data_IF_540035562273
#
_entry.id   IF_540035562273
#
_cell.length_a   1.000
_cell.length_b   1.000
_cell.length_c   1.000
_cell.angle_alpha   90.00
_cell.angle_beta   90.00
_cell.angle_gamma   90.00
#
_symmetry.space_group_name_H-M   'P 1'
#
loop_
_entity.id
_entity.type
_entity.pdbx_description
1 polymer ?
#
# COMPACT_ATOMS: atom_id res chain seq x y z
N UNK A 1 30.69 -25.68 -76.48
CA UNK A 1 30.02 -24.58 -76.42
C UNK A 1 29.07 -25.32 -74.79
N UNK A 2 28.82 -24.38 -74.51
CA UNK A 2 28.20 -24.64 -72.31
C UNK A 2 27.21 -23.31 -72.30
N UNK A 3 25.55 -23.85 -72.13
CA UNK A 3 25.21 -23.26 -71.59
C UNK A 3 24.53 -23.15 -71.05
N UNK A 4 24.70 -21.74 -70.11
CA UNK A 4 24.99 -21.38 -68.54
C UNK A 4 23.00 -21.41 -68.70
N UNK A 5 22.80 -21.85 -67.41
CA UNK A 5 21.38 -22.15 -67.07
C UNK A 5 21.09 -20.53 -65.81
N UNK A 6 20.97 -19.65 -66.13
CA UNK A 6 20.53 -18.64 -65.32
C UNK A 6 19.03 -19.41 -64.20
N UNK A 7 19.40 -19.57 -62.81
CA UNK A 7 18.29 -20.03 -61.55
C UNK A 7 18.19 -18.27 -61.54
N UNK A 8 16.73 -17.89 -61.54
CA UNK A 8 16.07 -16.77 -60.99
C UNK A 8 15.75 -17.01 -60.05
N UNK A 9 16.42 -16.87 -58.30
CA UNK A 9 15.92 -16.65 -57.11
C UNK A 9 14.42 -16.09 -57.04
N UNK A 10 13.38 -16.07 -56.75
CA UNK A 10 12.39 -15.44 -56.42
C UNK A 10 12.41 -15.44 -54.88
N UNK A 11 12.49 -13.92 -54.23
CA UNK A 11 12.51 -13.69 -52.91
C UNK A 11 10.77 -13.49 -52.49
N UNK A 12 10.19 -14.28 -51.57
CA UNK A 12 8.87 -14.51 -51.35
C UNK A 12 9.15 -12.86 -49.83
N UNK A 13 8.74 -11.84 -50.22
CA UNK A 13 8.62 -10.85 -48.84
C UNK A 13 7.59 -11.04 -48.55
N UNK A 14 7.34 -11.79 -46.98
CA UNK A 14 6.43 -11.54 -46.01
C UNK A 14 6.23 -10.75 -45.60
N UNK A 15 4.86 -9.79 -45.52
CA UNK A 15 4.53 -8.41 -44.66
C UNK A 15 4.66 -8.92 -43.26
N UNK A 16 5.20 -8.09 -42.60
CA UNK A 16 5.80 -7.60 -41.36
C UNK A 16 4.41 -7.29 -40.54
N UNK A 17 3.51 -7.72 -40.69
CA UNK A 17 2.57 -7.15 -39.85
C UNK A 17 2.70 -6.47 -38.57
N UNK A 18 3.09 -5.21 -38.36
CA UNK A 18 3.25 -4.52 -36.80
C UNK A 18 1.85 -4.44 -36.64
N UNK A 19 2.03 -5.64 -35.12
CA UNK A 19 1.65 -4.96 -34.03
C UNK A 19 1.95 -4.12 -33.20
N UNK A 20 1.69 -2.75 -33.94
CA UNK A 20 2.24 -1.87 -32.85
C UNK A 20 0.92 -0.83 -31.97
N UNK A 21 1.29 -0.88 -30.24
CA UNK A 21 0.46 -0.29 -29.98
C UNK A 21 -1.06 -0.35 -29.39
N UNK A 22 -1.81 -1.37 -28.57
CA UNK A 22 -2.81 -1.00 -27.69
C UNK A 22 -2.92 -0.69 -26.68
N UNK A 23 -1.67 -0.78 -26.11
CA UNK A 23 -1.23 -0.50 -24.53
C UNK A 23 -0.49 0.70 -24.01
N UNK A 24 -0.83 1.89 -25.19
CA UNK A 24 -0.34 2.73 -24.72
C UNK A 24 -1.21 3.99 -24.26
N UNK A 25 -2.40 4.12 -24.21
CA UNK A 25 -3.52 4.95 -24.04
C UNK A 25 -4.28 4.43 -22.67
N UNK A 26 -3.89 3.53 -21.95
CA UNK A 26 -4.72 3.01 -20.59
C UNK A 26 -3.56 3.96 -19.45
N UNK A 27 -2.60 3.90 -20.00
CA UNK A 27 -1.45 4.39 -19.07
C UNK A 27 -1.44 5.89 -18.80
N UNK A 28 -1.85 6.54 -20.11
CA UNK A 28 -1.52 8.67 -19.76
C UNK A 28 -2.98 8.91 -19.29
N UNK A 29 -4.08 8.82 -19.18
CA UNK A 29 -5.37 8.67 -18.52
C UNK A 29 -5.33 8.97 -16.98
N UNK A 30 -4.12 8.21 -16.79
CA UNK A 30 -3.65 7.56 -14.89
C UNK A 30 -3.25 9.14 -14.50
N UNK A 31 -2.05 9.78 -15.59
CA UNK A 31 -1.25 10.37 -14.91
C UNK A 31 -1.68 12.24 -14.94
N UNK A 32 -2.78 12.47 -15.20
CA UNK A 32 -3.21 13.43 -15.28
C UNK A 32 -4.60 13.83 -14.36
N UNK A 33 -3.50 14.25 -13.07
CA UNK A 33 -4.75 14.83 -12.05
C UNK A 33 -5.14 16.52 -12.13
N UNK A 34 -6.24 16.57 -12.38
CA UNK A 34 -6.58 17.94 -12.78
C UNK A 34 -7.30 18.60 -11.03
N UNK A 35 -7.37 17.65 -10.57
CA UNK A 35 -7.45 18.66 -8.91
C UNK A 35 -6.87 19.60 -8.18
N UNK A 36 -7.74 20.38 -7.51
CA UNK A 36 -6.54 21.46 -6.85
C UNK A 36 -6.15 20.75 -5.87
N UNK A 37 -4.82 21.64 -5.15
CA UNK A 37 -4.49 21.21 -3.82
C UNK A 37 -5.21 21.41 -2.97
N UNK A 38 -5.16 21.10 -1.86
CA UNK A 38 -6.21 21.28 -0.40
C UNK A 38 -4.70 20.64 0.78
N UNK A 39 -5.63 21.31 1.96
CA UNK A 39 -4.73 20.95 3.38
C UNK A 39 -5.63 20.46 3.94
N UNK A 40 -5.16 19.39 5.05
CA UNK A 40 -6.07 18.32 5.97
C UNK A 40 -5.32 18.37 6.85
N UNK A 41 -5.92 18.91 7.92
CA UNK A 41 -5.23 19.31 9.15
C UNK A 41 -4.82 18.45 10.26
N UNK A 42 -4.04 18.60 10.75
CA UNK A 42 -3.58 17.36 11.89
C UNK A 42 -4.95 16.86 13.01
N UNK A 43 -5.44 15.64 13.07
CA UNK A 43 -6.27 15.35 14.01
C UNK A 43 -7.61 15.17 12.67
N UNK A 44 -7.42 15.87 11.50
CA UNK A 44 -8.87 15.88 10.41
C UNK A 44 -8.41 14.76 9.52
N UNK A 45 -9.52 14.21 9.24
CA UNK A 45 -9.56 13.30 8.30
C UNK A 45 -10.12 14.38 6.44
N UNK A 46 -9.48 13.45 4.83
CA UNK A 46 -10.16 13.82 4.07
C UNK A 46 -11.58 13.33 3.91
N UNK A 47 -12.07 14.27 3.90
CA UNK A 47 -14.14 14.25 3.59
C UNK A 47 -14.91 13.69 5.29
N UNK A 48 -13.87 14.18 6.09
CA UNK A 48 -14.50 14.49 7.38
C UNK A 48 -14.98 12.89 8.04
N UNK A 49 -14.14 12.21 7.37
CA UNK A 49 -14.46 10.47 7.53
C UNK A 49 -13.30 9.65 8.52
N UNK A 50 -13.69 9.61 10.28
CA UNK A 50 -12.68 9.02 10.99
C UNK A 50 -12.46 7.59 11.12
N UNK A 51 -11.35 6.66 10.25
CA UNK A 51 -11.33 5.67 11.26
C UNK A 51 -10.40 5.41 12.35
N UNK A 52 -10.69 3.98 13.06
CA UNK A 52 -9.97 3.65 13.69
C UNK A 52 -8.96 2.41 13.26
N UNK A 53 -7.74 2.18 14.31
CA UNK A 53 -7.09 1.40 14.59
C UNK A 53 -7.09 0.87 16.30
N UNK A 54 -7.39 -0.79 15.93
CA UNK A 54 -8.20 -1.44 17.39
C UNK A 54 -8.95 -0.67 18.16
N UNK A 55 -9.91 0.34 17.26
CA UNK A 55 -11.39 0.73 18.17
C UNK A 55 -10.96 2.18 18.61
N UNK A 56 -9.64 2.26 19.10
CA UNK A 56 -9.39 3.47 20.14
C UNK A 56 -8.32 4.50 19.75
N UNK A 57 -7.28 3.69 18.34
CA UNK A 57 -6.00 4.98 18.03
C UNK A 57 -7.10 5.62 16.63
N UNK A 58 -7.03 7.07 16.57
CA UNK A 58 -7.54 7.66 15.43
C UNK A 58 -6.18 7.33 13.84
N UNK A 59 -6.67 6.84 12.89
CA UNK A 59 -6.31 6.69 11.87
C UNK A 59 -6.65 7.23 11.02
N UNK A 60 -6.90 8.59 10.24
CA UNK A 60 -6.63 9.73 9.49
C UNK A 60 -6.69 9.49 7.89
N UNK A 61 -7.07 9.92 7.22
CA UNK A 61 -7.36 10.05 5.52
C UNK A 61 -6.68 11.08 5.49
N UNK A 62 -5.61 11.17 5.29
CA UNK A 62 -4.92 12.78 4.68
C UNK A 62 -4.97 12.76 3.43
N UNK A 63 -4.65 11.85 2.54
CA UNK A 63 -5.27 11.47 0.88
C UNK A 63 -5.09 10.83 0.60
N UNK A 64 -6.75 10.47 -0.30
CA UNK A 64 -7.35 9.78 -0.63
C UNK A 64 -6.90 8.96 -1.87
N UNK A 65 -7.28 7.63 -2.00
CA UNK A 65 -6.84 7.02 -3.56
C UNK A 65 -7.58 7.38 -4.87
N UNK A 66 -9.30 8.32 -3.84
CA UNK A 66 -9.99 9.14 -4.78
C UNK A 66 -9.12 9.96 -5.45
N UNK A 67 -8.62 11.03 -4.58
CA UNK A 67 -7.58 12.07 -4.76
C UNK A 67 -6.49 12.00 -5.97
N UNK A 68 -6.01 10.30 -6.15
CA UNK A 68 -4.31 10.24 -6.84
C UNK A 68 -4.84 8.68 -7.77
N UNK A 69 -5.99 8.59 -8.38
CA UNK A 69 -6.47 7.51 -9.16
C UNK A 69 -6.40 6.61 -8.83
N UNK A 70 -5.79 5.86 -7.12
CA UNK A 70 -5.65 4.39 -6.94
C UNK A 70 -4.16 4.31 -6.87
N UNK A 71 -3.62 5.70 -7.22
CA UNK A 71 -1.58 5.33 -6.93
C UNK A 71 -1.33 5.28 -6.12
N UNK A 72 -1.92 6.45 -4.67
CA UNK A 72 -1.57 5.86 -3.35
C UNK A 72 -2.60 6.19 -2.52
N UNK A 73 -2.35 6.09 -1.21
CA UNK A 73 -3.17 6.38 -0.21
C UNK A 73 -2.16 7.01 1.05
N UNK A 74 -2.59 7.76 1.77
CA UNK A 74 -1.68 8.54 3.24
C UNK A 74 -2.95 8.84 4.03
N UNK A 75 -2.38 7.96 5.75
CA UNK A 75 -3.06 8.46 6.74
C UNK A 75 -2.21 8.86 7.51
N UNK A 76 -2.27 9.36 8.61
CA UNK A 76 -2.31 9.81 9.65
C UNK A 76 -2.77 9.09 11.33
N UNK A 77 -1.75 8.19 11.60
CA UNK A 77 -2.03 7.48 12.81
C UNK A 77 -1.39 8.31 14.20
N UNK A 78 -2.77 8.23 14.95
CA UNK A 78 -2.48 8.66 16.45
C UNK A 78 -2.25 7.09 17.75
N UNK A 79 -1.54 7.14 18.17
CA UNK A 79 -1.64 5.90 18.87
C UNK A 79 -1.47 6.09 20.05
N UNK A 80 -2.80 6.11 21.09
CA UNK A 80 -3.26 6.29 22.31
C UNK A 80 -2.73 4.31 23.21
N UNK A 81 -2.32 3.51 22.75
CA UNK A 81 -2.15 2.45 22.99
C UNK A 81 -0.78 1.81 22.74
N UNK A 82 -0.35 0.84 23.33
CA UNK A 82 1.08 -0.09 23.03
C UNK A 82 0.97 -1.06 22.45
N UNK A 83 1.04 -1.71 21.40
CA UNK A 83 0.74 -2.92 20.16
C UNK A 83 0.30 -2.76 18.86
N UNK A 84 0.17 -3.47 18.25
CA UNK A 84 0.59 -2.95 16.52
C UNK A 84 -0.50 -4.23 16.09
N UNK A 85 -0.53 -4.49 14.71
CA UNK A 85 -1.23 -5.49 14.02
C UNK A 85 -0.73 -7.08 13.85
N UNK A 86 -1.11 -7.98 13.61
CA UNK A 86 -0.18 -9.33 12.90
C UNK A 86 0.27 -9.01 12.31
N UNK A 87 1.58 -10.19 12.02
CA UNK A 87 2.86 -10.32 11.49
C UNK A 87 2.13 -10.27 9.91
N UNK A 88 1.98 -9.51 8.94
CA UNK A 88 1.08 -9.64 7.39
C UNK A 88 2.03 -9.52 6.26
N UNK A 89 1.45 -10.09 5.03
CA UNK A 89 1.86 -9.64 3.79
C UNK A 89 0.40 -8.79 2.94
N UNK A 90 1.64 -7.71 2.43
CA UNK A 90 0.72 -7.14 1.22
C UNK A 90 1.27 -7.72 0.01
N UNK A 91 0.72 -8.48 -1.02
CA UNK A 91 1.59 -8.81 -1.96
C UNK A 91 1.67 -7.62 -3.06
N UNK A 92 0.86 -6.64 -2.84
CA UNK A 92 0.00 -5.38 -4.33
C UNK A 92 0.78 -4.19 -3.54
N UNK A 93 0.70 -3.81 -2.31
CA UNK A 93 0.98 -2.68 -1.86
C UNK A 93 2.77 -2.39 -1.21
N UNK A 94 3.79 -1.52 -1.48
CA UNK A 94 4.64 -0.97 -0.80
C UNK A 94 3.81 -0.40 0.04
N UNK A 95 4.50 -0.28 1.51
CA UNK A 95 4.29 0.32 2.73
C UNK A 95 5.35 1.45 3.41
N UNK A 96 4.75 2.92 3.46
CA UNK A 96 6.08 3.42 4.06
C UNK A 96 6.04 3.90 5.37
N UNK A 97 6.02 4.48 6.45
CA UNK A 97 5.89 4.87 7.34
C UNK A 97 7.28 6.44 7.72
N UNK A 98 6.63 7.47 8.44
CA UNK A 98 7.24 8.22 9.10
C UNK A 98 7.36 8.43 10.49
N UNK A 99 7.74 8.53 11.21
CA UNK A 99 8.01 9.02 12.74
C UNK A 99 7.94 10.32 13.27
N UNK A 100 6.50 10.61 13.64
CA UNK A 100 6.23 11.91 13.82
C UNK A 100 6.50 12.44 15.81
N UNK A 101 6.16 11.35 16.40
CA UNK A 101 6.52 11.47 17.82
C UNK A 101 6.22 9.73 18.40
N UNK A 102 6.77 9.91 19.30
CA UNK A 102 6.74 8.01 20.00
C UNK A 102 8.08 7.32 19.55
N UNK A 103 7.81 5.86 19.77
CA UNK A 103 8.93 5.00 19.83
C UNK A 103 7.71 3.64 19.48
N UNK A 104 8.50 3.35 18.07
CA UNK A 104 7.80 2.18 17.27
C UNK A 104 8.50 0.76 17.32
N UNK A 105 8.47 -0.43 17.62
CA UNK A 105 9.19 -1.40 16.70
C UNK A 105 8.62 -2.14 15.77
N UNK A 106 9.78 -1.84 14.47
CA UNK A 106 9.14 -2.59 13.38
C UNK A 106 9.96 -3.84 13.55
N UNK A 107 9.15 -5.02 12.59
CA UNK A 107 9.88 -6.44 12.02
C UNK A 107 9.14 -6.28 10.49
N UNK A 108 10.59 -6.28 9.90
CA UNK A 108 10.38 -6.64 8.25
C UNK A 108 10.96 -8.11 7.81
N UNK A 109 10.78 -8.56 7.31
CA UNK A 109 11.32 -9.79 6.86
C UNK A 109 11.83 -10.36 8.42
N UNK A 110 13.46 -11.29 8.51
CA UNK A 110 13.51 -11.52 9.72
C UNK A 110 14.35 -10.06 10.87
N UNK A 111 14.48 -8.84 9.79
CA UNK A 111 15.01 -7.77 10.80
C UNK A 111 14.22 -7.16 11.84
N UNK A 112 14.76 -6.38 12.48
CA UNK A 112 13.79 -5.60 13.63
C UNK A 112 14.55 -4.08 13.72
N UNK A 113 13.59 -2.99 13.68
CA UNK A 113 14.60 -2.18 14.02
C UNK A 113 13.15 -0.92 14.49
N UNK A 114 13.83 -0.76 15.89
CA UNK A 114 13.36 0.67 17.04
C UNK A 114 13.51 1.57 16.22
N UNK A 115 12.14 2.71 15.94
CA UNK A 115 12.36 3.98 15.61
C UNK A 115 11.78 4.72 16.17
N UNK A 116 12.27 6.36 16.01
CA UNK A 116 11.66 7.43 16.89
C UNK A 116 11.71 8.63 15.87
N UNK A 117 11.06 9.63 16.65
CA UNK A 117 11.04 10.96 15.68
C UNK A 117 11.77 11.13 14.58
N UNK A 118 11.43 11.50 13.68
CA UNK A 118 11.94 11.80 11.91
C UNK A 118 12.27 10.66 11.52
N UNK A 119 12.45 8.81 11.57
CA UNK A 119 12.97 8.18 11.25
C UNK A 119 11.79 7.94 9.91
N UNK A 120 12.20 7.18 9.16
CA UNK A 120 11.44 6.40 8.09
C UNK A 120 11.61 5.19 8.03
N UNK A 121 10.97 4.58 7.35
CA UNK A 121 10.94 2.72 7.20
C UNK A 121 10.09 2.41 6.04
N UNK A 122 10.76 1.91 4.80
CA UNK A 122 10.18 1.47 3.87
C UNK A 122 9.94 -0.54 4.03
N UNK A 123 8.90 -0.77 3.80
CA UNK A 123 8.44 -2.33 3.82
C UNK A 123 7.70 -2.65 2.23
N UNK A 124 8.81 -3.78 1.61
CA UNK A 124 8.49 -3.60 0.32
C UNK A 124 7.14 -5.04 0.25
N UNK A 125 6.55 -4.61 -0.81
CA UNK A 125 5.51 -6.02 -0.97
C UNK A 125 5.94 -6.64 -0.79
N UNK A 126 5.06 -7.95 -0.45
CA UNK A 126 5.65 -9.44 -0.38
C UNK A 126 6.49 -9.73 0.24
N UNK A 127 7.11 -8.95 1.56
CA UNK A 127 8.10 -9.40 2.41
C UNK A 127 6.99 -9.14 3.84
N UNK A 128 6.96 -10.00 4.97
CA UNK A 128 6.46 -10.01 6.24
C UNK A 128 6.96 -9.17 6.64
N UNK A 129 6.18 -8.29 7.13
CA UNK A 129 6.20 -7.20 8.15
C UNK A 129 4.94 -7.25 9.38
N UNK A 130 5.30 -6.22 10.25
CA UNK A 130 4.76 -5.86 10.94
C UNK A 130 5.07 -4.67 12.14
N UNK A 131 4.17 -3.91 13.27
CA UNK A 131 4.88 -2.85 13.87
C UNK A 131 4.15 -2.78 15.37
N UNK A 132 5.09 -2.08 16.49
CA UNK A 132 4.12 -2.02 17.66
C UNK A 132 4.41 -0.64 18.14
N UNK A 133 3.59 0.22 18.40
CA UNK A 133 3.82 0.90 19.47
C UNK A 133 4.26 0.56 21.03
N UNK A 134 5.52 1.50 21.41
CA UNK A 134 6.50 1.25 22.88
C UNK A 134 5.99 2.13 23.45
N UNK A 135 5.76 3.24 22.72
CA UNK A 135 5.33 4.63 23.95
C UNK A 135 4.13 4.66 24.21
N UNK A 136 3.13 5.03 25.28
CA UNK A 136 2.10 5.65 25.52
C UNK A 136 1.15 6.13 24.98
N UNK A 137 2.22 7.18 23.83
CA UNK A 137 1.24 7.64 23.16
C UNK A 137 2.50 7.72 21.45
N UNK A 138 2.23 8.08 20.41
CA UNK A 138 2.90 8.14 19.54
C UNK A 138 2.05 8.80 18.22
N UNK A 139 2.70 8.81 17.49
CA UNK A 139 2.06 10.00 15.90
C UNK A 139 3.01 8.78 14.98
N UNK A 140 2.06 8.92 13.45
CA UNK A 140 3.10 8.46 12.61
C UNK A 140 1.82 8.79 11.20
N UNK A 141 2.94 9.19 10.53
CA UNK A 141 2.25 9.48 8.87
C UNK A 141 2.79 7.89 8.15
N UNK A 142 1.42 7.13 7.71
CA UNK A 142 1.80 6.32 6.76
C UNK A 142 1.36 6.16 5.28
N UNK A 143 1.78 5.52 4.32
CA UNK A 143 1.48 5.59 2.98
C UNK A 143 1.62 4.03 2.42
N UNK A 144 0.26 3.90 1.44
CA UNK A 144 0.29 2.36 0.66
C UNK A 144 0.51 3.21 -0.94
N UNK A 145 1.08 2.45 -1.85
CA UNK A 145 1.50 2.38 -3.14
C UNK A 145 1.67 1.43 -3.25
N UNK A 146 0.48 0.95 -4.79
CA UNK A 146 -0.81 1.64 -4.72
C UNK A 146 -1.76 1.78 -3.88
N UNK A 147 -2.69 2.29 -3.99
CA UNK A 147 -3.53 2.60 -2.06
C UNK A 147 -4.27 1.02 -2.22
N UNK A 148 -4.56 0.55 -3.39
CA UNK A 148 -5.22 -1.05 -3.39
C UNK A 148 -6.71 -0.65 -2.30
N UNK A 149 -6.82 -1.82 -1.61
CA UNK A 149 -7.93 -1.91 -0.92
C UNK A 149 -7.68 -0.93 0.88
N UNK A 150 -6.92 -0.60 0.97
CA UNK A 150 -6.11 -0.20 2.08
C UNK A 150 -7.41 0.63 3.08
N UNK A 151 -8.12 1.72 2.53
CA UNK A 151 -9.23 3.00 3.21
C UNK A 151 -10.32 2.39 3.48
N UNK A 152 -10.92 1.06 2.64
CA UNK A 152 -11.90 0.33 3.25
C UNK A 152 -11.43 -0.68 4.30
N UNK A 153 -10.59 -1.46 4.23
CA UNK A 153 -9.73 -2.27 5.16
C UNK A 153 -9.97 -1.45 6.75
N UNK A 154 -9.37 -0.64 6.57
CA UNK A 154 -9.61 0.92 7.71
C UNK A 154 -10.97 1.51 7.95
N UNK A 155 -11.73 1.37 7.28
CA UNK A 155 -13.51 1.78 7.68
C UNK A 155 -13.48 0.42 8.12
N UNK A 156 -13.75 -0.75 7.52
CA UNK A 156 -14.42 -2.21 8.44
C UNK A 156 -13.36 -2.58 9.86
N UNK A 157 -12.33 -1.97 9.76
CA UNK A 157 -11.77 -2.45 11.37
C UNK A 157 -12.27 -1.48 11.93
N UNK A 158 -12.56 -0.23 11.55
CA UNK A 158 -12.92 0.90 12.46
C UNK A 158 -14.45 1.30 12.82
N UNK A 159 -15.16 0.03 12.21
CA UNK A 159 -16.77 -0.19 12.35
C UNK A 159 -17.29 -1.04 13.33
N UNK A 160 -16.10 -1.97 13.60
CA UNK A 160 -15.97 -3.32 14.84
C UNK A 160 -16.35 -2.70 16.00
N UNK A 161 -17.28 -3.19 16.61
CA UNK A 161 -17.46 -3.01 17.72
C UNK A 161 -16.88 -3.48 19.01
N UNK A 162 -15.97 -4.64 18.64
CA UNK A 162 -15.12 -5.13 19.78
C UNK A 162 -13.91 -5.87 18.93
N UNK A 163 -12.80 -5.86 19.95
CA UNK A 163 -11.52 -7.03 18.68
C UNK A 163 -11.98 -7.72 17.96
N UNK A 164 -11.74 -8.26 16.98
CA UNK A 164 -12.38 -9.54 16.03
C UNK A 164 -11.21 -10.72 16.33
N UNK A 165 -12.08 -12.09 16.20
CA UNK A 165 -11.21 -13.10 16.51
C UNK A 165 -10.08 -13.13 15.35
N UNK A 166 -9.03 -14.22 15.96
CA UNK A 166 -8.14 -14.05 14.91
C UNK A 166 -8.39 -14.63 13.47
N UNK A 167 -9.72 -15.35 13.69
CA UNK A 167 -10.10 -15.99 12.22
C UNK A 167 -10.44 -14.80 12.01
N UNK A 168 -11.41 -14.48 12.23
CA UNK A 168 -12.19 -12.91 12.11
C UNK A 168 -11.23 -11.98 11.36
N UNK A 169 -10.21 -11.58 12.33
CA UNK A 169 -9.11 -10.83 11.74
C UNK A 169 -8.66 -10.90 10.40
N UNK A 170 -8.47 -12.55 10.39
CA UNK A 170 -7.62 -12.79 8.93
C UNK A 170 -8.04 -12.59 8.02
N UNK A 171 -9.34 -13.19 8.38
CA UNK A 171 -10.28 -12.93 6.88
C UNK A 171 -10.90 -11.86 6.20
N UNK A 172 -10.56 -10.77 7.57
CA UNK A 172 -10.66 -8.85 7.25
C UNK A 172 -9.56 -8.80 6.19
N UNK A 173 -8.37 -9.16 6.36
CA UNK A 173 -7.35 -9.22 5.99
C UNK A 173 -7.57 -9.55 5.00
N UNK A 174 -7.51 -10.97 4.42
CA UNK A 174 -7.96 -11.68 2.95
C UNK A 174 -8.95 -10.69 2.11
N UNK A 175 -10.19 -10.51 2.80
CA UNK A 175 -11.28 -9.89 1.75
C UNK A 175 -10.30 -8.53 1.25
N UNK A 176 -8.93 -7.88 1.94
CA UNK A 176 -8.26 -6.53 1.35
C UNK A 176 -7.30 -7.02 0.80
N UNK A 177 -7.18 -8.47 0.65
CA UNK A 177 -6.00 -8.46 -0.97
C UNK A 177 -4.38 -8.56 0.04
N UNK A 178 -5.02 -9.10 1.65
CA UNK A 178 -3.16 -9.08 2.89
C UNK A 178 -3.67 -10.59 2.98
N UNK A 179 -2.48 -11.30 3.77
CA UNK A 179 -2.02 -12.21 4.24
C UNK A 179 -1.56 -12.10 5.48
N UNK A 180 -2.75 -12.54 6.87
CA UNK A 180 -1.86 -13.07 7.96
C UNK A 180 -0.80 -14.21 7.76
N UNK A 181 0.50 -13.98 8.55
CA UNK A 181 1.24 -15.13 8.59
C UNK A 181 2.10 -14.96 10.03
N UNK A 182 1.46 -14.68 11.09
CA UNK A 182 2.03 -14.58 12.27
C UNK A 182 1.50 -14.06 13.49
N UNK A 183 1.30 -14.29 14.49
CA UNK A 183 1.13 -13.23 15.71
C UNK A 183 1.58 -11.52 15.71
N UNK A 184 0.59 -10.60 15.86
CA UNK A 184 1.81 -9.21 16.80
C UNK A 184 3.17 -9.65 17.34
N UNK A 185 3.57 -8.17 17.32
CA UNK A 185 5.19 -8.38 18.29
C UNK A 185 4.78 -8.52 19.42
N UNK A 186 5.35 -9.19 20.34
CA UNK A 186 5.84 -9.38 21.77
C UNK A 186 6.91 -7.95 22.21
N UNK A 187 6.76 -7.28 23.37
CA UNK A 187 7.71 -6.19 23.97
C UNK A 187 7.44 -5.96 25.15
#
# INVERSE_FOLDING_TARGET
MQRRKFLSTAALSLPVLAFANQQASSSENKRNRTGKGFVVKSGQSRFGEQTKLGGKSPNDIKVSTKDTNGDLTIFEYTGNEKGGPPLHIHPNQDEIFFIMSGSFLFKVGEEQFTLTTGDTIFLPRNVPHTWAQLSEQGKMYFQFQPSGKMEDFFRVLGALKAAPSPEQGAKIFADHDMQVVGPPLSF
#
